data_IF_086690053510
#
_entry.id   IF_086690053510
#
_cell.length_a   1.000
_cell.length_b   1.000
_cell.length_c   1.000
_cell.angle_alpha   90.00
_cell.angle_beta   90.00
_cell.angle_gamma   90.00
#
_symmetry.space_group_name_H-M   'P 1'
#
loop_
_entity.id
_entity.type
_entity.pdbx_description
1 polymer ?
#
# COMPACT_ATOMS: atom_id res chain seq x y z
N UNK A 1 20.40 -2.24 -5.88
CA UNK A 1 19.61 -2.13 -6.87
C UNK A 1 18.33 -1.11 -6.81
N UNK A 2 17.58 -1.37 -6.05
CA UNK A 2 16.54 -0.43 -5.63
C UNK A 2 17.15 1.27 -5.39
N UNK A 3 18.04 1.06 -4.52
CA UNK A 3 18.68 2.37 -4.03
C UNK A 3 18.85 4.11 -5.28
N UNK A 4 20.12 2.83 -6.49
CA UNK A 4 19.93 3.64 -7.67
C UNK A 4 18.79 3.96 -8.29
N UNK A 5 17.59 3.35 -8.43
CA UNK A 5 16.56 3.41 -9.13
C UNK A 5 16.38 4.80 -8.10
N UNK A 6 15.45 4.59 -6.79
CA UNK A 6 15.40 5.56 -5.89
C UNK A 6 16.21 7.03 -6.42
N UNK A 7 17.57 6.88 -5.82
CA UNK A 7 18.29 8.33 -6.65
C UNK A 7 18.36 8.46 -7.86
N UNK A 8 18.35 7.78 -9.27
CA UNK A 8 17.42 7.72 -10.63
C UNK A 8 16.11 8.97 -10.38
N UNK A 9 14.89 8.43 -9.90
CA UNK A 9 13.89 9.00 -9.34
C UNK A 9 14.17 10.57 -8.85
N UNK A 10 14.96 11.24 -8.16
CA UNK A 10 15.27 12.09 -7.71
C UNK A 10 15.25 12.27 -5.89
N UNK A 11 15.14 11.22 -5.60
CA UNK A 11 14.84 10.98 -4.04
C UNK A 11 16.05 10.78 -3.07
N UNK A 12 16.88 11.66 -2.59
CA UNK A 12 17.94 12.03 -1.86
C UNK A 12 18.10 10.47 -0.87
N UNK A 13 17.15 10.50 -0.35
CA UNK A 13 17.02 9.96 1.27
C UNK A 13 16.12 8.34 0.76
N UNK A 14 16.34 7.68 1.67
CA UNK A 14 15.38 6.59 1.66
C UNK A 14 15.47 5.08 2.42
N UNK A 15 14.67 4.30 2.90
CA UNK A 15 14.92 2.67 2.81
C UNK A 15 14.23 2.17 1.92
N UNK A 16 15.55 0.99 2.31
CA UNK A 16 15.63 -0.23 0.92
C UNK A 16 15.26 -1.29 1.82
N UNK A 17 14.07 -2.19 1.59
CA UNK A 17 14.32 -3.89 2.14
C UNK A 17 14.35 -4.76 1.01
N UNK A 18 15.49 -5.55 0.84
CA UNK A 18 15.91 -5.94 -0.04
C UNK A 18 15.24 -7.58 -0.52
N UNK A 19 14.77 -7.92 -2.06
CA UNK A 19 14.33 -9.06 -2.32
C UNK A 19 14.73 -10.28 -1.47
N UNK A 20 13.89 -11.30 -1.09
CA UNK A 20 14.30 -12.56 -0.86
C UNK A 20 14.72 -13.23 -1.93
N UNK A 21 16.11 -13.60 -2.81
CA UNK A 21 16.14 -13.66 -4.08
C UNK A 21 15.68 -13.22 -5.35
N UNK A 22 15.96 -13.24 -6.50
CA UNK A 22 15.69 -12.55 -7.69
C UNK A 22 14.13 -11.45 -7.60
N UNK A 23 13.24 -12.00 -6.69
CA UNK A 23 11.96 -11.49 -6.62
C UNK A 23 11.50 -10.68 -5.54
N UNK A 24 10.98 -9.16 -5.57
CA UNK A 24 10.09 -8.16 -4.32
C UNK A 24 11.08 -7.78 -3.79
N UNK A 25 10.91 -6.74 -3.03
CA UNK A 25 11.61 -6.01 -2.31
C UNK A 25 11.22 -4.32 -2.39
N UNK A 26 11.22 -3.69 -1.20
CA UNK A 26 10.38 -2.27 -0.99
C UNK A 26 11.27 -1.49 -0.90
N UNK A 27 11.02 -0.19 -1.55
CA UNK A 27 12.16 0.96 -1.60
C UNK A 27 10.95 2.06 -0.81
N UNK A 28 10.93 2.87 0.14
CA UNK A 28 10.31 4.45 0.49
C UNK A 28 11.61 4.87 0.46
N UNK A 29 11.17 6.25 -0.57
CA UNK A 29 12.33 7.34 -0.92
C UNK A 29 11.58 8.80 -0.42
N UNK A 30 12.14 9.67 -0.47
CA UNK A 30 11.93 11.00 0.21
C UNK A 30 12.83 12.16 -0.35
N UNK A 31 12.22 13.56 0.01
CA UNK A 31 12.94 14.65 -0.57
C UNK A 31 13.70 14.98 0.77
N UNK A 32 14.61 16.33 0.18
CA UNK A 32 15.38 17.02 1.36
C UNK A 32 14.58 17.41 2.07
N UNK A 33 14.29 18.33 3.27
CA UNK A 33 13.33 18.53 3.85
C UNK A 33 12.13 17.75 4.95
N UNK A 34 12.20 16.70 4.52
CA UNK A 34 10.99 16.15 5.15
C UNK A 34 11.66 15.00 6.45
N UNK A 35 11.50 15.08 7.44
CA UNK A 35 12.13 14.47 8.79
C UNK A 35 10.73 13.05 8.86
N UNK A 36 11.33 12.02 9.38
CA UNK A 36 11.05 10.66 9.49
C UNK A 36 11.59 10.45 10.50
N UNK A 37 10.66 9.10 11.20
CA UNK A 37 10.73 8.54 12.01
C UNK A 37 9.85 6.90 11.44
N UNK A 38 11.60 5.87 11.72
CA UNK A 38 11.21 4.64 11.37
C UNK A 38 10.56 4.38 12.52
N UNK A 39 9.30 3.51 12.18
CA UNK A 39 8.45 2.56 13.20
C UNK A 39 8.80 1.30 12.68
N UNK A 40 9.15 0.74 12.03
CA UNK A 40 9.49 -0.59 10.99
C UNK A 40 9.11 -0.86 10.22
N UNK A 41 9.69 -2.24 9.52
CA UNK A 41 9.75 -3.01 8.37
C UNK A 41 9.88 -4.06 7.80
N UNK A 42 9.40 -4.77 7.55
CA UNK A 42 9.29 -6.03 6.62
C UNK A 42 9.43 -6.43 5.11
N UNK A 43 9.62 -7.30 4.68
CA UNK A 43 9.32 -7.51 3.59
C UNK A 43 7.54 -7.14 2.56
N UNK A 44 6.93 -7.17 3.73
CA UNK A 44 5.43 -6.65 3.81
C UNK A 44 5.05 -5.21 3.83
N UNK A 45 6.11 -4.70 4.23
CA UNK A 45 5.70 -3.06 4.65
C UNK A 45 6.75 -2.09 5.15
N UNK A 46 6.78 -0.80 4.77
CA UNK A 46 8.15 -0.06 5.42
C UNK A 46 7.08 0.95 6.15
N UNK A 47 6.96 0.76 7.41
CA UNK A 47 6.01 1.98 8.40
C UNK A 47 7.03 3.37 8.82
N UNK A 48 6.46 4.11 8.91
CA UNK A 48 6.85 5.62 9.53
C UNK A 48 6.42 6.49 9.92
N UNK A 49 6.52 7.02 10.65
CA UNK A 49 6.07 8.73 11.24
C UNK A 49 6.68 9.86 10.33
N UNK A 50 6.17 10.59 9.37
CA UNK A 50 6.53 12.04 9.29
C UNK A 50 6.27 13.44 10.54
N UNK A 51 7.45 13.84 10.20
CA UNK A 51 7.34 14.51 11.65
C UNK A 51 7.37 15.86 10.69
N UNK A 52 6.29 17.15 11.19
CA UNK A 52 6.08 18.49 11.06
C UNK A 52 6.67 19.15 11.35
N UNK A 53 6.32 20.33 11.44
CA UNK A 53 7.03 21.60 12.36
C UNK A 53 6.63 21.79 13.45
N UNK A 54 5.40 20.98 14.20
CA UNK A 54 4.74 20.72 15.52
C UNK A 54 4.64 19.56 15.29
N UNK A 55 4.54 19.14 17.01
CA UNK A 55 4.52 17.25 16.96
C UNK A 55 2.86 17.15 16.93
N UNK A 56 2.34 18.32 16.84
CA UNK A 56 0.42 18.24 16.89
C UNK A 56 0.13 18.07 15.39
N UNK A 57 0.95 18.06 14.47
CA UNK A 57 0.98 17.76 12.54
C UNK A 57 1.17 16.56 12.54
N UNK A 58 1.85 15.62 12.70
CA UNK A 58 2.51 14.35 12.67
C UNK A 58 2.02 13.41 11.99
N UNK A 59 2.36 12.59 10.98
CA UNK A 59 1.16 11.84 10.49
C UNK A 59 1.91 10.45 10.10
N UNK A 60 1.56 9.55 9.99
CA UNK A 60 1.99 8.19 9.62
C UNK A 60 1.79 7.59 8.13
N UNK A 61 3.11 7.43 7.32
CA UNK A 61 2.86 6.76 6.43
C UNK A 61 3.64 4.95 6.37
N UNK A 62 2.29 3.97 6.05
CA UNK A 62 2.67 2.91 5.76
C UNK A 62 2.81 2.39 3.97
N UNK A 63 4.18 2.43 2.90
CA UNK A 63 4.25 1.65 2.08
C UNK A 63 3.65 0.05 2.38
N UNK A 64 2.58 -0.11 2.06
CA UNK A 64 2.48 -2.28 2.06
C UNK A 64 2.26 -3.05 1.05
N UNK A 65 2.65 -3.89 1.09
CA UNK A 65 2.81 -4.90 0.25
C UNK A 65 2.02 -6.32 0.66
N UNK A 66 0.66 -6.60 0.17
CA UNK A 66 0.25 -7.50 0.94
C UNK A 66 0.43 -8.67 -0.12
N UNK A 67 0.21 -10.23 0.24
CA UNK A 67 0.86 -11.20 -0.44
C UNK A 67 -0.02 -11.83 -1.39
N UNK A 68 0.87 -11.89 -2.57
CA UNK A 68 0.68 -12.10 -4.00
C UNK A 68 -0.01 -13.76 -3.96
N UNK A 69 0.60 -14.49 -2.85
CA UNK A 69 -0.01 -16.16 -2.35
C UNK A 69 -1.79 -15.80 -1.68
N UNK A 70 -2.56 -15.83 -1.97
CA UNK A 70 -4.00 -16.41 -1.89
C UNK A 70 -4.20 -16.74 -0.49
N UNK A 71 -3.41 -17.92 -0.30
CA UNK A 71 -4.13 -18.91 1.08
C UNK A 71 -3.21 -17.89 2.15
N UNK A 72 -2.03 -16.68 1.79
CA UNK A 72 -1.51 -15.36 3.21
C UNK A 72 -1.89 -14.50 3.08
N UNK A 73 -3.13 -14.01 2.29
CA UNK A 73 -3.61 -12.96 2.25
C UNK A 73 -4.23 -12.56 3.80
N UNK A 74 -4.63 -13.85 4.47
CA UNK A 74 -5.18 -13.57 5.81
C UNK A 74 -4.32 -12.68 6.83
N UNK A 75 -3.16 -13.14 6.35
CA UNK A 75 -1.70 -12.92 7.55
C UNK A 75 -1.61 -11.34 7.09
N UNK A 76 -1.46 -11.07 5.58
CA UNK A 76 -1.67 -9.39 5.37
C UNK A 76 -2.67 -8.84 6.13
N UNK A 77 -3.67 -8.94 5.96
CA UNK A 77 -4.67 -8.16 6.55
C UNK A 77 -4.69 -8.38 8.20
N UNK A 78 -4.31 -9.56 9.27
CA UNK A 78 -3.50 -9.67 10.22
C UNK A 78 -2.49 -8.48 10.18
N UNK A 79 -1.99 -8.47 9.65
CA UNK A 79 -0.19 -7.60 9.45
C UNK A 79 -1.07 -5.91 9.48
N UNK A 80 -2.29 -5.19 8.68
CA UNK A 80 -2.92 -4.20 8.87
C UNK A 80 -3.04 -4.04 9.80
N UNK A 81 -3.95 -4.77 11.33
CA UNK A 81 -5.04 -4.89 11.25
C UNK A 81 -3.52 -4.36 12.78
N UNK A 82 -2.91 -5.05 12.94
CA UNK A 82 -1.51 -5.03 13.78
C UNK A 82 -0.85 -3.89 13.82
N UNK A 83 -0.87 -3.22 12.31
CA UNK A 83 -0.48 -1.88 12.23
C UNK A 83 -1.00 -0.80 12.73
N UNK A 84 -2.00 -0.83 12.72
CA UNK A 84 -2.96 0.32 13.09
C UNK A 84 -3.19 0.48 14.89
N UNK A 85 -3.35 -1.19 15.34
CA UNK A 85 -3.11 -1.30 16.99
C UNK A 85 -4.19 0.11 17.31
N UNK A 86 -3.99 0.39 18.61
CA UNK A 86 -4.31 1.85 19.17
C UNK A 86 -3.90 2.86 19.06
N UNK A 87 -3.02 3.18 17.50
CA UNK A 87 -2.44 4.50 17.14
C UNK A 87 -3.36 5.51 16.59
N UNK A 88 -3.41 6.80 17.16
CA UNK A 88 -4.81 7.64 16.24
C UNK A 88 -4.17 8.83 15.73
N UNK A 89 -2.69 8.36 15.33
CA UNK A 89 -2.40 9.53 14.30
C UNK A 89 -2.88 9.17 13.12
N UNK A 90 -3.19 10.46 12.25
CA UNK A 90 -3.58 10.30 11.02
C UNK A 90 -2.66 9.37 10.35
N UNK A 91 -2.83 8.28 9.58
CA UNK A 91 -2.63 7.05 8.79
C UNK A 91 -2.45 6.80 7.42
N UNK A 92 -1.79 7.15 6.69
CA UNK A 92 -2.15 6.88 5.14
C UNK A 92 -1.20 5.47 5.11
N UNK A 93 -1.81 4.80 4.32
CA UNK A 93 -2.00 3.31 3.33
C UNK A 93 -1.74 3.38 2.18
N UNK A 94 -0.36 3.05 1.67
CA UNK A 94 -0.51 3.07 0.05
C UNK A 94 0.60 1.70 -0.70
N UNK A 95 -0.05 1.48 -1.51
CA UNK A 95 0.91 0.23 -2.15
C UNK A 95 0.13 -0.86 -2.58
N UNK A 96 0.76 -2.22 -3.46
CA UNK A 96 -0.16 -3.41 -3.61
C UNK A 96 -0.42 -4.32 -2.62
N UNK A 97 -1.29 -4.60 -2.35
CA UNK A 97 -2.66 -4.93 -1.54
C UNK A 97 -2.68 -6.54 -2.18
N UNK A 98 -2.55 -6.69 -3.86
CA UNK A 98 -2.30 -8.17 -4.21
C UNK A 98 -4.09 -8.48 -4.44
N UNK A 99 -5.09 -7.30 -4.00
CA UNK A 99 -6.62 -8.14 -3.89
C UNK A 99 -7.19 -6.94 -4.71
N UNK A 100 -8.66 -6.92 -5.00
CA UNK A 100 -9.11 -6.09 -5.10
C UNK A 100 -10.60 -5.94 -4.28
N UNK A 101 -11.67 -4.38 -4.02
CA UNK A 101 -12.41 -4.28 -3.39
C UNK A 101 -13.42 -4.89 -4.04
N UNK A 102 -14.01 -4.65 -4.80
CA UNK A 102 -14.98 -5.17 -6.05
C UNK A 102 -14.81 -5.58 -7.15
N UNK A 103 -15.32 -6.50 -7.62
CA UNK A 103 -15.66 -7.21 -9.03
C UNK A 103 -14.94 -6.56 -10.00
N UNK A 104 -15.59 -5.17 -9.74
CA UNK A 104 -15.69 -4.59 -11.21
C UNK A 104 -13.96 -4.00 -11.14
N UNK A 105 -13.00 -4.16 -9.90
CA UNK A 105 -12.00 -4.15 -9.95
C UNK A 105 -11.17 -4.76 -10.76
N UNK A 106 -11.46 -5.73 -11.17
CA UNK A 106 -11.13 -6.72 -12.24
C UNK A 106 -12.15 -6.83 -13.66
N UNK A 107 -11.13 -7.17 -14.96
CA UNK A 107 -11.75 -7.08 -16.31
C UNK A 107 -10.69 -8.76 -16.43
N UNK A 108 -11.50 -9.57 -17.29
CA UNK A 108 -11.12 -10.60 -17.73
C UNK A 108 -10.26 -11.66 -17.10
N UNK A 109 -10.65 -13.03 -17.33
CA UNK A 109 -10.48 -14.05 -16.87
C UNK A 109 -11.27 -14.95 -15.73
N UNK A 110 -10.79 -15.97 -14.90
CA UNK A 110 -11.74 -15.70 -13.44
C UNK A 110 -12.09 -14.76 -12.67
N UNK A 111 -13.60 -14.56 -11.97
CA UNK A 111 -13.78 -14.04 -11.08
C UNK A 111 -13.32 -14.23 -10.15
N UNK A 112 -12.98 -13.01 -9.55
CA UNK A 112 -12.59 -13.00 -7.91
C UNK A 112 -13.50 -13.76 -6.89
N UNK A 113 -13.14 -14.94 -5.66
CA UNK A 113 -13.92 -14.71 -5.24
C UNK A 113 -14.95 -13.96 -3.86
N UNK A 114 -15.90 -13.88 -3.99
CA UNK A 114 -16.33 -12.64 -2.95
C UNK A 114 -16.06 -12.79 -1.81
N UNK A 115 -15.21 -13.88 -1.28
CA UNK A 115 -15.26 -14.03 0.62
C UNK A 115 -13.71 -13.36 0.72
N UNK A 116 -12.91 -13.82 -0.81
CA UNK A 116 -11.46 -13.09 -0.22
C UNK A 116 -11.47 -11.14 -0.08
N UNK A 117 -12.63 -10.80 -1.47
CA UNK A 117 -13.16 -9.34 -0.97
C UNK A 117 -13.40 -8.58 0.14
N UNK A 118 -14.44 -9.35 0.82
CA UNK A 118 -14.92 -9.17 1.78
C UNK A 118 -14.29 -9.06 3.03
N UNK A 119 -13.00 -10.50 2.95
CA UNK A 119 -11.91 -9.85 3.95
C UNK A 119 -11.02 -9.09 3.80
N UNK A 120 -10.83 -8.66 2.76
CA UNK A 120 -10.32 -7.17 2.16
C UNK A 120 -10.96 -5.94 3.01
N UNK A 121 -11.75 -6.20 2.26
CA UNK A 121 -12.63 -5.04 2.88
C UNK A 121 -12.94 -5.09 4.57
N UNK A 122 -13.58 -6.19 5.31
CA UNK A 122 -13.85 -5.64 6.52
C UNK A 122 -11.96 -5.91 7.16
N UNK A 123 -10.89 -5.70 6.47
CA UNK A 123 -9.60 -5.45 7.40
C UNK A 123 -9.64 -3.88 6.95
N UNK A 124 -9.96 -3.48 6.23
CA UNK A 124 -9.98 -1.87 6.38
C UNK A 124 -10.58 -1.13 7.01
N UNK A 125 -12.05 -1.81 7.09
CA UNK A 125 -12.96 -1.20 7.92
C UNK A 125 -12.23 -1.09 9.72
N UNK A 126 -11.84 -2.65 9.95
CA UNK A 126 -11.21 -2.90 10.81
C UNK A 126 -10.09 -1.72 11.29
N UNK A 127 -9.76 -0.69 10.33
CA UNK A 127 -8.42 -0.16 10.43
C UNK A 127 -8.69 1.23 10.12
N UNK A 128 -10.67 1.55 9.92
CA UNK A 128 -10.57 2.65 9.87
C UNK A 128 -10.37 3.20 8.38
N UNK A 129 -9.71 2.37 7.66
CA UNK A 129 -8.86 3.23 6.36
C UNK A 129 -10.39 3.38 5.13
N UNK A 130 -10.49 4.31 4.51
CA UNK A 130 -11.47 4.88 3.55
C UNK A 130 -10.03 4.77 2.07
N UNK A 131 -10.57 4.51 1.25
CA UNK A 131 -10.06 4.32 0.35
C UNK A 131 -10.36 6.24 -0.76
N UNK A 132 -8.89 6.56 -0.99
CA UNK A 132 -8.77 7.64 -1.33
C UNK A 132 -9.45 8.57 -2.79
N UNK A 133 -9.34 7.19 -3.35
CA UNK A 133 -10.29 7.41 -4.58
C UNK A 133 -8.49 7.42 -5.22
N UNK A 134 -9.11 7.84 -6.96
CA UNK A 134 -8.06 7.61 -8.19
C UNK A 134 -8.69 8.14 -8.80
N UNK A 135 -7.62 8.74 -9.58
CA UNK A 135 -7.94 9.78 -10.35
C UNK A 135 -7.12 9.40 -12.45
N UNK A 136 -6.59 8.19 -12.41
CA UNK A 136 -5.63 8.15 -13.42
C UNK A 136 -6.36 6.51 -14.46
N UNK A 137 -5.55 5.44 -14.61
CA UNK A 137 -5.97 4.37 -15.35
C UNK A 137 -6.57 3.57 -14.13
N UNK A 138 -8.31 2.84 -14.28
CA UNK A 138 -8.37 2.19 -13.18
C UNK A 138 -7.66 1.04 -13.03
N UNK A 139 -7.04 0.11 -13.66
CA UNK A 139 -6.40 -0.68 -13.61
C UNK A 139 -5.25 -0.40 -13.00
N UNK A 140 -4.19 -1.41 -12.58
CA UNK A 140 -3.08 -1.12 -12.19
C UNK A 140 -2.21 -2.13 -12.57
N UNK A 141 -2.63 -3.33 -12.89
CA UNK A 141 -1.82 -4.71 -13.16
C UNK A 141 -2.82 -5.00 -14.42
N UNK A 142 -1.72 -5.49 -15.42
CA UNK A 142 -2.12 -6.40 -16.67
C UNK A 142 -1.28 -7.60 -16.74
N UNK A 143 -1.91 -8.33 -17.67
CA UNK A 143 -1.18 -9.59 -18.07
C UNK A 143 -2.29 -10.05 -19.39
N UNK A 144 -1.22 -10.48 -20.17
CA UNK A 144 -2.28 -10.97 -21.70
C UNK A 144 -2.25 -10.03 -22.27
N UNK A 145 -1.70 -10.29 -24.14
CA UNK A 145 -1.81 -9.06 -24.55
C UNK A 145 -3.15 -9.63 -25.83
N UNK A 146 -3.59 -10.48 -25.92
CA UNK A 146 -4.92 -10.43 -26.73
C UNK A 146 -6.26 -10.50 -25.95
N UNK A 147 -7.18 -9.72 -26.56
CA UNK A 147 -8.57 -9.82 -25.80
C UNK A 147 -9.12 -10.79 -25.52
N UNK A 148 -8.62 -12.03 -26.09
CA UNK A 148 -9.18 -13.72 -25.27
C UNK A 148 -8.04 -14.12 -23.97
N UNK A 149 -7.20 -13.32 -24.20
CA UNK A 149 -6.52 -14.03 -22.65
C UNK A 149 -6.24 -12.57 -21.82
N UNK A 150 -6.73 -11.41 -22.10
CA UNK A 150 -6.08 -10.06 -21.24
C UNK A 150 -6.88 -10.09 -19.99
N UNK A 151 -6.11 -9.92 -19.00
CA UNK A 151 -6.84 -9.75 -17.62
C UNK A 151 -6.15 -8.39 -17.21
N UNK A 152 -7.13 -7.46 -16.28
CA UNK A 152 -6.89 -6.37 -15.61
C UNK A 152 -7.21 -6.50 -14.36
N UNK A 153 -6.61 -5.74 -13.37
CA UNK A 153 -6.98 -5.88 -12.01
C UNK A 153 -6.73 -4.48 -11.51
N UNK A 154 -7.25 -4.08 -10.71
CA UNK A 154 -6.53 -2.39 -9.50
C UNK A 154 -6.44 -3.36 -8.23
N UNK A 155 -5.01 -3.05 -8.36
CA UNK A 155 -4.03 -4.28 -6.73
C UNK A 155 -3.82 -2.94 -6.29
N UNK A 156 -3.36 -1.43 -6.83
CA UNK A 156 -2.37 -0.71 -6.23
C UNK A 156 -3.49 0.62 -5.50
N UNK A 157 -3.39 0.54 -4.50
CA UNK A 157 -4.56 1.37 -3.32
C UNK A 157 -3.65 2.53 -2.73
N UNK A 158 -4.65 3.81 -2.24
CA UNK A 158 -3.62 4.70 -1.12
C UNK A 158 -5.53 5.00 -0.45
N UNK A 159 -5.12 4.27 1.47
CA UNK A 159 -6.08 4.57 2.03
C UNK A 159 -5.70 5.08 3.07
N UNK A 160 -6.69 6.33 3.61
CA UNK A 160 -6.79 6.98 4.60
C UNK A 160 -7.64 7.20 6.31
N UNK A 161 -6.78 7.00 7.29
CA UNK A 161 -7.27 7.31 8.34
C UNK A 161 -7.33 8.66 9.06
N UNK A 162 -8.27 9.39 9.81
CA UNK A 162 -8.22 10.67 9.79
C UNK A 162 -8.27 12.08 9.33
N UNK A 163 -9.64 12.76 9.97
CA UNK A 163 -9.51 13.81 8.78
C UNK A 163 -8.32 14.91 8.93
N UNK A 164 -7.50 14.94 9.26
CA UNK A 164 -6.56 15.72 9.11
C UNK A 164 -5.29 15.76 8.20
N UNK A 165 -5.49 14.28 7.74
CA UNK A 165 -4.59 13.73 5.97
C UNK A 165 -5.73 14.49 5.13
N UNK A 166 -6.94 14.87 4.77
CA UNK A 166 -7.39 14.54 3.74
C UNK A 166 -7.46 16.36 3.12
N UNK A 167 -7.04 16.99 4.20
CA UNK A 167 -6.77 18.68 3.61
C UNK A 167 -5.61 18.95 3.29
N UNK A 168 -4.91 17.87 3.45
CA UNK A 168 -3.09 17.91 3.31
C UNK A 168 -2.34 17.10 2.07
N UNK A 169 -3.25 16.42 1.42
CA UNK A 169 -3.19 15.32 0.25
C UNK A 169 -3.79 16.29 -1.17
#
# INVERSE_FOLDING_TARGET
MMEVIRKFCGYKYGIDVCAGGSKGGLSLGWKEGVDIRLRGYSKSHIDIEVMENSEEECWRFTGFYGSPIEQKRKESWNLLRQLKGNNQLPWLVMGDFNEILFSFGKRGGRLREERQMVAFREALEDCELNDLGFSAQWYTWERGRLPSNNIRERLDMGDAFGYGLFGRL
#
